data_IF_843492261603
#
_entry.id   IF_843492261603
#
_cell.length_a   1.000
_cell.length_b   1.000
_cell.length_c   1.000
_cell.angle_alpha   90.00
_cell.angle_beta   90.00
_cell.angle_gamma   90.00
#
_symmetry.space_group_name_H-M   'P 1'
#
loop_
_entity.id
_entity.type
_entity.pdbx_description
1 polymer ?
#
# COMPACT_ATOMS: atom_id res chain seq x y z
N UNK A 1 -6.45 7.65 17.14
CA UNK A 1 -5.43 7.13 15.57
C UNK A 1 -6.58 7.02 14.33
N UNK A 2 -6.51 8.10 13.73
CA UNK A 2 -7.53 8.06 12.69
C UNK A 2 -6.67 7.48 11.06
N UNK A 3 -7.73 7.17 10.58
CA UNK A 3 -7.00 6.62 9.23
C UNK A 3 -6.45 8.43 7.88
N UNK A 4 -5.64 7.59 7.26
CA UNK A 4 -4.87 8.29 6.01
C UNK A 4 -6.00 8.56 5.13
N UNK A 5 -6.45 9.42 4.11
CA UNK A 5 -7.02 9.52 2.80
C UNK A 5 -6.54 10.27 1.72
N UNK A 6 -6.72 9.87 0.62
CA UNK A 6 -6.56 10.59 -0.44
C UNK A 6 -7.63 10.83 -1.10
N UNK A 7 -8.28 12.21 -1.46
CA UNK A 7 -9.62 12.33 -2.04
C UNK A 7 -8.97 12.81 -3.65
N UNK A 8 -9.90 11.99 -5.02
CA UNK A 8 -9.55 12.11 -5.80
C UNK A 8 -10.67 13.04 -7.13
N UNK A 9 -10.90 13.88 -7.21
CA UNK A 9 -11.98 14.21 -8.46
C UNK A 9 -11.92 13.81 -9.91
N UNK A 10 -13.22 13.61 -10.33
CA UNK A 10 -13.05 13.71 -11.98
C UNK A 10 -13.89 14.84 -12.06
N UNK A 11 -13.16 15.43 -12.88
CA UNK A 11 -13.61 17.02 -12.88
C UNK A 11 -15.01 16.81 -14.08
N UNK A 12 -14.67 16.72 -15.09
CA UNK A 12 -15.81 16.15 -16.13
C UNK A 12 -17.64 15.59 -15.66
N UNK A 13 -17.21 14.85 -14.54
CA UNK A 13 -18.46 14.22 -13.46
C UNK A 13 -18.85 15.19 -13.07
N UNK A 14 -18.15 16.03 -12.51
CA UNK A 14 -17.88 16.52 -10.92
C UNK A 14 -18.20 15.33 -9.67
N UNK A 15 -17.48 14.10 -9.99
CA UNK A 15 -17.67 12.98 -8.90
C UNK A 15 -16.18 13.06 -8.16
N UNK A 16 -16.73 12.88 -7.13
CA UNK A 16 -15.58 12.91 -6.20
C UNK A 16 -15.26 11.22 -5.28
N UNK A 17 -14.24 10.90 -5.02
CA UNK A 17 -13.76 9.79 -4.47
C UNK A 17 -12.85 9.97 -3.57
N UNK A 18 -12.70 9.12 -2.81
CA UNK A 18 -11.80 8.86 -1.53
C UNK A 18 -11.30 7.70 -1.15
N UNK A 19 -10.19 7.30 -0.68
CA UNK A 19 -9.63 6.28 -0.47
C UNK A 19 -9.02 6.43 0.38
N UNK A 20 -9.15 5.52 1.67
CA UNK A 20 -8.91 5.85 3.22
C UNK A 20 -7.45 4.17 2.92
N UNK A 21 -6.67 4.94 3.63
CA UNK A 21 -5.98 3.92 3.67
C UNK A 21 -5.02 3.91 5.59
N UNK A 22 -4.60 3.05 5.43
CA UNK A 22 -4.55 1.91 7.26
C UNK A 22 -3.39 1.36 7.21
N UNK A 23 -2.73 2.37 8.70
CA UNK A 23 -0.77 1.45 8.60
C UNK A 23 -1.28 0.04 9.90
N UNK A 24 -2.49 -0.43 9.47
CA UNK A 24 -2.79 -1.79 10.44
C UNK A 24 -2.93 -3.20 9.26
N UNK A 25 -2.80 -2.61 8.24
CA UNK A 25 -3.18 -3.99 7.32
C UNK A 25 -1.65 -5.03 7.13
N UNK A 26 -1.76 -6.53 6.69
CA UNK A 26 -0.43 -7.17 7.64
C UNK A 26 -0.90 -8.40 6.26
N UNK A 27 0.23 -9.09 5.99
CA UNK A 27 0.52 -10.54 5.46
C UNK A 27 0.53 -11.12 7.13
N UNK A 28 -0.09 -11.72 7.27
CA UNK A 28 0.61 -13.03 8.32
C UNK A 28 0.76 -14.07 7.83
N UNK A 29 1.76 -14.87 8.17
CA UNK A 29 2.61 -15.75 7.75
C UNK A 29 2.07 -16.75 8.82
N UNK A 30 2.14 -18.41 8.59
CA UNK A 30 2.57 -19.54 9.34
C UNK A 30 2.73 -19.77 10.73
N UNK A 31 4.22 -19.21 10.44
CA UNK A 31 4.26 -19.03 11.86
C UNK A 31 4.22 -17.66 12.43
N UNK A 32 3.08 -17.31 12.22
CA UNK A 32 2.40 -16.14 13.22
C UNK A 32 3.10 -14.74 13.05
N UNK A 33 4.28 -14.44 12.46
CA UNK A 33 4.70 -13.41 12.06
C UNK A 33 3.44 -12.52 11.29
N UNK A 34 4.28 -11.11 11.05
CA UNK A 34 3.47 -10.39 10.13
C UNK A 34 4.45 -9.49 9.50
N UNK A 35 4.00 -9.25 7.85
CA UNK A 35 4.62 -8.21 7.47
C UNK A 35 3.57 -6.97 7.24
N UNK A 36 4.38 -6.04 7.01
CA UNK A 36 2.96 -4.56 6.98
C UNK A 36 2.77 -4.75 5.44
N UNK A 37 1.32 -4.81 4.75
CA UNK A 37 1.28 -4.73 3.45
C UNK A 37 1.32 -2.91 2.72
N UNK A 38 2.31 -2.57 1.80
CA UNK A 38 2.32 -1.76 1.32
C UNK A 38 1.49 -1.55 0.50
N UNK A 39 0.59 -0.48 -0.01
CA UNK A 39 -0.94 0.52 -0.08
C UNK A 39 -1.27 1.39 -1.21
N UNK A 40 -1.20 1.36 -2.11
CA UNK A 40 -1.32 2.22 -3.17
C UNK A 40 -2.82 2.44 -3.63
N UNK A 41 -3.50 3.76 -3.84
CA UNK A 41 -4.72 3.63 -4.47
C UNK A 41 -4.78 3.05 -6.28
N UNK A 42 -5.69 2.51 -6.23
CA UNK A 42 -6.01 1.94 -7.47
C UNK A 42 -7.54 1.88 -8.45
N UNK A 43 -7.60 1.76 -9.45
CA UNK A 43 -9.00 1.66 -9.99
C UNK A 43 -9.05 0.12 -9.65
N UNK A 44 -10.13 -0.18 -9.58
CA UNK A 44 -10.67 -2.00 -9.81
C UNK A 44 -11.71 -1.90 -10.49
N UNK A 45 -11.56 -2.80 -11.61
CA UNK A 45 -12.36 -3.12 -12.33
C UNK A 45 -13.85 -3.52 -12.11
N UNK A 46 -13.57 -4.65 -10.74
CA UNK A 46 -14.52 -5.63 -10.06
C UNK A 46 -15.34 -4.90 -9.40
N UNK A 47 -14.34 -3.54 -8.80
CA UNK A 47 -15.47 -3.02 -7.72
C UNK A 47 -15.80 -1.98 -8.62
N UNK A 48 -15.63 -1.31 -9.31
CA UNK A 48 -16.26 0.12 -10.37
C UNK A 48 -16.30 1.31 -9.67
N UNK A 49 -14.80 1.42 -9.00
CA UNK A 49 -14.44 2.83 -8.04
C UNK A 49 -12.86 2.49 -7.95
N UNK A 50 -12.43 3.44 -7.25
CA UNK A 50 -11.34 3.63 -6.66
C UNK A 50 -10.85 2.77 -5.65
N UNK A 51 -9.92 2.30 -5.29
CA UNK A 51 -10.25 1.28 -3.73
C UNK A 51 -8.78 1.28 -3.34
N UNK A 52 -8.26 0.77 -2.08
CA UNK A 52 -7.06 0.73 -1.47
C UNK A 52 -6.49 -0.53 -2.28
N UNK A 53 -5.47 -0.97 -3.25
CA UNK A 53 -4.90 -2.24 -3.51
C UNK A 53 -3.51 -2.87 -2.74
N UNK A 54 -3.24 -3.27 -2.67
CA UNK A 54 -1.54 -4.23 -2.63
C UNK A 54 -0.42 -2.93 -3.85
N UNK A 55 0.59 -2.59 -2.93
CA UNK A 55 1.68 -2.46 -3.47
C UNK A 55 3.04 -3.35 -3.55
N UNK A 56 3.12 -4.34 -4.60
CA UNK A 56 4.44 -5.38 -4.67
C UNK A 56 5.36 -4.59 -5.60
N UNK A 57 6.54 -4.31 -4.66
CA UNK A 57 7.91 -3.65 -5.22
C UNK A 57 8.36 -4.91 -5.66
N UNK A 58 9.47 -4.62 -6.77
CA UNK A 58 10.15 -5.57 -7.45
C UNK A 58 11.02 -5.34 -6.80
N UNK A 59 11.76 -6.71 -6.56
CA UNK A 59 12.74 -7.69 -6.33
C UNK A 59 14.01 -6.62 -5.80
N UNK A 60 14.55 -5.76 -6.92
CA UNK A 60 15.43 -5.09 -7.36
C UNK A 60 15.87 -3.77 -6.52
N UNK A 61 14.13 -2.93 -6.48
CA UNK A 61 14.09 -1.78 -5.71
C UNK A 61 14.47 -2.28 -4.17
N UNK A 62 14.39 -3.26 -3.39
CA UNK A 62 13.72 -3.97 -2.33
C UNK A 62 15.08 -4.17 -1.93
N UNK A 63 16.29 -4.88 -2.79
CA UNK A 63 17.67 -5.05 -2.79
C UNK A 63 18.41 -3.64 -2.99
N UNK A 64 18.12 -2.81 -3.84
CA UNK A 64 18.84 -1.30 -3.76
C UNK A 64 18.11 -0.51 -2.49
N UNK A 65 17.45 -0.69 -1.65
CA UNK A 65 17.02 -0.11 -0.86
C UNK A 65 17.43 -0.78 0.77
N UNK A 66 17.71 -2.34 0.76
CA UNK A 66 18.33 -2.88 1.59
C UNK A 66 19.99 -2.34 1.52
N UNK A 67 20.59 -2.51 0.32
CA UNK A 67 22.01 -1.98 0.22
C UNK A 67 21.99 -0.03 0.78
N UNK A 68 21.46 0.10 0.37
CA UNK A 68 21.51 1.83 0.97
C UNK A 68 21.38 2.29 2.46
N UNK A 69 20.37 1.29 2.84
CA UNK A 69 20.00 0.85 4.43
C UNK A 69 21.21 0.62 5.11
N UNK A 70 22.30 -0.63 5.03
CA UNK A 70 22.88 -0.82 4.94
C UNK A 70 24.05 -0.35 5.24
N UNK A 71 24.33 0.61 3.88
CA UNK A 71 25.48 1.42 4.06
C UNK A 71 25.41 2.69 4.55
N UNK A 72 24.25 3.12 5.19
CA UNK A 72 23.82 4.03 6.10
C UNK A 72 23.53 5.36 5.57
N UNK A 73 22.68 5.53 4.37
CA UNK A 73 22.24 6.36 3.74
C UNK A 73 21.61 7.29 4.35
N UNK A 74 22.17 8.75 4.83
CA UNK A 74 21.33 9.24 5.29
C UNK A 74 20.34 10.28 4.92
N UNK A 75 19.90 9.92 3.83
CA UNK A 75 18.36 10.06 3.34
C UNK A 75 17.29 8.97 3.95
N UNK A 76 17.56 7.90 3.09
CA UNK A 76 17.25 6.79 3.69
C UNK A 76 16.89 6.66 5.23
N UNK A 77 17.84 6.74 6.10
CA UNK A 77 17.86 6.88 7.65
C UNK A 77 17.17 8.09 8.30
N UNK A 78 17.13 9.37 7.33
CA UNK A 78 16.19 10.31 8.36
C UNK A 78 14.71 10.01 7.86
N UNK A 79 14.17 9.36 6.48
CA UNK A 79 13.09 8.89 6.59
C UNK A 79 12.20 7.68 6.81
N UNK A 80 13.32 6.83 7.77
CA UNK A 80 12.88 6.02 8.34
C UNK A 80 12.30 5.94 9.44
N UNK A 81 13.65 6.93 10.10
CA UNK A 81 12.96 7.46 11.66
C UNK A 81 12.37 8.36 11.49
N UNK A 82 11.92 9.35 10.53
CA UNK A 82 10.60 9.70 10.56
C UNK A 82 9.51 8.86 10.89
N UNK A 83 9.15 8.34 9.53
CA UNK A 83 7.67 7.61 9.53
C UNK A 83 7.94 6.56 10.56
N UNK A 84 8.71 5.86 10.98
CA UNK A 84 8.46 4.63 12.46
C UNK A 84 8.62 5.06 13.51
N UNK A 85 8.67 6.68 13.65
CA UNK A 85 8.60 7.21 14.79
C UNK A 85 10.18 6.81 15.53
N UNK A 86 11.24 7.16 15.23
CA UNK A 86 12.33 6.47 15.97
C UNK A 86 12.80 5.43 16.01
N UNK A 87 12.08 4.31 15.52
CA UNK A 87 12.79 3.10 15.68
C UNK A 87 13.94 2.71 14.95
N UNK A 88 14.46 1.41 15.86
CA UNK A 88 16.44 1.48 15.34
C UNK A 88 16.20 1.16 13.63
N UNK A 89 17.04 1.78 12.74
CA UNK A 89 17.66 1.36 11.50
C UNK A 89 17.74 -0.30 11.11
N UNK A 90 18.19 -1.04 12.42
CA UNK A 90 17.64 -2.61 12.17
C UNK A 90 16.27 -3.28 12.21
N UNK A 91 15.81 -2.56 12.94
CA UNK A 91 14.33 -3.20 12.65
C UNK A 91 13.84 -2.93 10.71
N UNK A 92 14.01 -1.75 10.13
CA UNK A 92 14.10 -1.66 8.80
C UNK A 92 14.56 -2.34 8.17
N UNK A 93 16.19 -2.66 8.25
CA UNK A 93 17.08 -3.64 7.50
C UNK A 93 16.20 -5.58 8.13
N UNK A 94 16.00 -5.42 8.84
CA UNK A 94 14.70 -6.96 9.27
C UNK A 94 13.77 -6.70 8.29
N UNK A 95 13.00 -6.01 8.09
CA UNK A 95 11.72 -5.76 7.36
C UNK A 95 12.06 -5.75 6.35
N UNK A 96 12.90 -5.35 5.53
CA UNK A 96 13.17 -5.31 4.21
C UNK A 96 13.98 -6.82 3.71
N UNK A 97 14.29 -7.56 4.61
CA UNK A 97 15.46 -8.35 4.10
C UNK A 97 13.97 -9.99 4.66
N UNK A 98 13.17 -9.53 5.03
CA UNK A 98 12.32 -10.20 5.03
C UNK A 98 10.70 -9.95 4.37
N UNK A 99 10.37 -8.89 3.57
CA UNK A 99 9.94 -8.50 2.32
C UNK A 99 10.57 -9.18 1.02
N UNK A 100 11.92 -9.33 1.22
CA UNK A 100 12.49 -9.33 -0.31
C UNK A 100 12.09 -11.34 0.07
N UNK A 101 12.73 -12.20 0.91
CA UNK A 101 12.27 -13.57 0.89
C UNK A 101 10.96 -13.50 0.43
N UNK A 102 9.78 -13.08 1.00
CA UNK A 102 8.58 -12.89 0.68
C UNK A 102 8.14 -12.73 -0.59
N UNK A 103 8.71 -11.84 -1.20
CA UNK A 103 8.58 -11.27 -2.58
C UNK A 103 8.97 -12.31 -3.73
N UNK A 104 10.27 -12.99 -2.97
CA UNK A 104 10.66 -14.35 -4.37
C UNK A 104 9.59 -15.40 -4.04
N UNK A 105 8.67 -15.59 -3.05
CA UNK A 105 8.54 -16.71 -2.86
C UNK A 105 6.77 -16.36 -3.57
N UNK A 106 6.42 -15.20 -3.41
CA UNK A 106 5.26 -14.56 -3.71
C UNK A 106 5.02 -14.63 -5.23
N UNK A 107 4.08 -15.10 -5.93
CA UNK A 107 3.35 -16.01 -7.28
C UNK A 107 2.50 -14.97 -8.24
N UNK A 108 1.36 -14.04 -7.09
CA UNK A 108 0.50 -13.50 -7.63
C UNK A 108 0.67 -12.17 -7.18
N UNK A 109 0.10 -11.60 -8.78
CA UNK A 109 0.01 -9.96 -8.84
C UNK A 109 -0.59 -9.60 -7.49
N UNK A 110 -0.44 -7.90 -7.96
CA UNK A 110 -1.44 -7.14 -6.50
C UNK A 110 -2.53 -7.41 -6.67
N UNK A 111 -3.74 -7.21 -5.42
CA UNK A 111 -4.74 -7.60 -5.54
C UNK A 111 -5.28 -6.10 -5.13
N UNK A 112 -6.61 -5.79 -5.35
CA UNK A 112 -7.63 -5.39 -4.75
C UNK A 112 -7.91 -5.52 -3.02
N UNK A 113 -8.05 -4.83 -2.12
CA UNK A 113 -7.95 -5.42 -0.65
C UNK A 113 -9.64 -5.16 -0.43
N UNK A 114 -10.47 -5.06 -1.07
CA UNK A 114 -11.75 -5.12 -1.06
C UNK A 114 -12.66 -6.25 -1.40
N UNK A 115 -12.17 -6.57 -2.44
CA UNK A 115 -12.65 -7.29 -3.59
C UNK A 115 -11.64 -8.79 -3.32
N UNK A 116 -10.42 -8.71 -3.45
CA UNK A 116 -9.37 -9.55 -3.83
C UNK A 116 -9.02 -9.57 -5.00
N UNK A 117 -9.97 -9.21 -6.11
CA UNK A 117 -9.60 -9.37 -7.12
C UNK A 117 -8.61 -8.58 -7.78
N UNK A 118 -7.93 -8.88 -9.08
CA UNK A 118 -6.73 -8.70 -9.81
C UNK A 118 -7.16 -7.37 -10.83
N UNK A 119 -8.65 -7.77 -10.91
CA UNK A 119 -8.29 -6.44 -11.83
C UNK A 119 -8.42 -5.31 -11.86
N UNK A 120 -6.60 -4.54 -11.37
CA UNK A 120 -7.15 -3.62 -10.67
C UNK A 120 -5.67 -2.81 -11.24
N UNK A 121 -5.70 -1.46 -11.41
CA UNK A 121 -5.09 -0.78 -12.05
C UNK A 121 -4.48 0.74 -11.53
N UNK A 122 -3.31 0.82 -10.83
CA UNK A 122 -2.17 1.78 -10.04
C UNK A 122 -2.42 2.98 -10.54
N UNK A 123 -3.23 4.24 -9.69
CA UNK A 123 -2.98 5.37 -9.98
C UNK A 123 -1.75 5.63 -9.78
N UNK A 124 -1.00 6.33 -10.83
CA UNK A 124 0.23 6.92 -10.93
C UNK A 124 0.14 8.00 -9.85
N UNK A 125 1.85 8.07 -9.28
CA UNK A 125 1.98 8.86 -8.29
C UNK A 125 1.91 9.98 -8.85
N UNK A 126 1.27 11.49 -8.50
CA UNK A 126 1.36 12.70 -9.22
C UNK A 126 -0.49 13.80 -8.82
N UNK A 127 -0.83 14.68 -8.93
CA UNK A 127 -1.74 15.75 -9.20
C UNK A 127 -2.31 14.91 -10.27
N UNK A 128 -2.38 14.58 -11.13
CA UNK A 128 -2.94 14.49 -12.07
C UNK A 128 -2.89 12.91 -12.95
N UNK A 129 -3.99 11.95 -13.43
CA UNK A 129 -3.96 11.29 -13.96
C UNK A 129 -4.98 10.57 -14.91
N UNK A 130 -5.04 9.94 -15.73
CA UNK A 130 -6.52 9.14 -16.55
C UNK A 130 -7.11 8.01 -15.78
N UNK A 131 -8.53 8.21 -15.73
CA UNK A 131 -9.82 7.58 -14.81
C UNK A 131 -8.91 6.11 -16.01
N UNK A 132 -8.93 4.56 -15.39
CA UNK A 132 -8.74 3.74 -17.15
C UNK A 132 -9.31 3.39 -17.58
N UNK A 133 -10.83 3.84 -17.37
CA UNK A 133 -12.21 3.66 -18.31
C UNK A 133 -12.57 4.41 -19.17
N UNK A 134 -12.35 5.73 -18.90
CA UNK A 134 -13.06 6.77 -19.36
C UNK A 134 -12.30 7.26 -20.18
N UNK A 135 -10.88 7.49 -20.17
CA UNK A 135 -9.85 8.48 -20.29
C UNK A 135 -10.22 9.92 -19.79
N UNK A 136 -11.36 10.22 -18.72
CA UNK A 136 -11.21 11.17 -17.71
C UNK A 136 -10.03 11.53 -16.92
N UNK A 137 -9.86 12.75 -17.16
CA UNK A 137 -8.81 13.36 -16.06
C UNK A 137 -9.09 12.88 -14.62
N UNK A 138 -8.50 12.52 -13.52
CA UNK A 138 -8.43 12.23 -12.33
C UNK A 138 -7.51 13.33 -11.58
N UNK A 139 -8.32 14.22 -10.70
CA UNK A 139 -7.60 15.28 -9.99
C UNK A 139 -7.35 15.11 -9.16
N UNK A 140 -6.25 14.29 -8.12
CA UNK A 140 -5.42 14.33 -6.81
C UNK A 140 -5.48 15.61 -5.97
N UNK A 141 -6.94 16.31 -5.29
CA UNK A 141 -7.71 17.11 -4.65
C UNK A 141 -6.84 17.31 -2.99
N UNK A 142 -6.95 16.74 -2.21
CA UNK A 142 -6.16 16.47 -1.08
C UNK A 142 -5.76 15.47 -0.64
N UNK A 143 -5.04 15.14 0.46
CA UNK A 143 -4.86 13.81 0.96
C UNK A 143 -4.58 14.46 2.96
N UNK A 144 -5.01 13.53 3.93
CA UNK A 144 -4.57 13.69 4.97
C UNK A 144 -5.14 12.86 5.70
N UNK A 145 -5.65 13.60 6.82
CA UNK A 145 -6.31 12.01 8.00
C UNK A 145 -7.86 12.45 8.72
N UNK A 146 -8.05 11.50 8.94
CA UNK A 146 -9.73 11.54 9.45
C UNK A 146 -10.19 11.09 10.74
N UNK A 147 -10.53 10.98 11.62
CA UNK A 147 -11.33 10.55 12.49
C UNK A 147 -11.60 8.96 12.87
N UNK A 148 -11.93 8.52 11.22
CA UNK A 148 -12.18 7.51 11.33
C UNK A 148 -11.47 6.05 11.79
N UNK A 149 -12.27 5.45 12.46
CA UNK A 149 -11.43 4.26 13.00
C UNK A 149 -10.65 3.38 12.02
N UNK A 150 -8.97 3.02 12.43
CA UNK A 150 -8.58 2.14 11.54
C UNK A 150 -9.02 1.02 11.00
N UNK A 151 -8.65 0.54 9.75
CA UNK A 151 -9.27 -0.52 9.35
C UNK A 151 -8.21 -1.30 9.74
N UNK A 152 -8.20 -2.64 10.68
CA UNK A 152 -7.37 -3.99 10.51
C UNK A 152 -7.72 -5.51 9.89
N UNK A 153 -6.62 -5.52 9.10
CA UNK A 153 -7.26 -6.78 8.29
C UNK A 153 -5.43 -7.57 7.95
N UNK A 154 -6.34 -8.79 8.69
CA UNK A 154 -4.54 -9.51 8.52
C UNK A 154 -5.01 -10.63 6.33
N UNK A 155 -4.06 -10.18 5.52
CA UNK A 155 -4.36 -11.36 4.33
C UNK A 155 -3.14 -12.69 4.51
N UNK A 156 -3.30 -13.59 3.67
CA UNK A 156 -2.09 -14.49 3.53
C UNK A 156 -1.24 -13.55 2.70
N UNK A 157 0.01 -14.64 2.78
CA UNK A 157 1.09 -14.34 2.06
C UNK A 157 0.64 -14.02 1.04
N UNK A 158 -0.13 -14.49 0.28
CA UNK A 158 -0.40 -14.77 -1.04
C UNK A 158 -1.63 -13.23 -1.58
N UNK A 159 -1.47 -12.76 -0.75
CA UNK A 159 -2.88 -12.00 -0.77
C UNK A 159 -4.35 -12.10 -0.50
N UNK A 160 -4.86 -13.15 0.01
CA UNK A 160 -6.29 -13.28 0.16
C UNK A 160 -6.65 -13.12 1.84
N UNK A 161 -7.74 -12.51 1.85
CA UNK A 161 -8.20 -11.66 2.96
C UNK A 161 -8.35 -13.11 4.18
N UNK A 162 -7.90 -12.70 5.08
CA UNK A 162 -8.00 -14.21 6.25
C UNK A 162 -9.40 -13.69 7.06
N UNK A 163 -10.07 -14.22 7.26
CA UNK A 163 -11.66 -13.66 7.98
C UNK A 163 -10.54 -13.95 9.40
N UNK A 164 -11.22 -12.98 10.46
CA UNK A 164 -10.84 -13.10 11.84
C UNK A 164 -11.83 -14.24 12.33
N UNK A 165 -10.98 -15.26 12.68
CA UNK A 165 -11.45 -16.33 13.16
C UNK A 165 -11.73 -15.38 14.70
N UNK A 166 -12.86 -15.41 14.59
CA UNK A 166 -13.65 -15.01 15.98
C UNK A 166 -13.65 -16.27 17.39
#
# INVERSE_FOLDING_TARGET
>A
MGRGYTQYRLPETSREEWVLFSAFIHYRFADGSKLRILLNAAWCADCDRFVLAEEIPSIESLESELEKTKSGDDEIIRIWQFVSNGQPVLTRIAELEKRINWRVVRLNPPRCLECSGFRIIALPDGDESYHPNTDEIVVKVSSGWTDAAPWCADFSPEGDRLDEIM
#
